data_IF_494900612084
#
_entry.id   IF_494900612084
#
_cell.length_a   1.000
_cell.length_b   1.000
_cell.length_c   1.000
_cell.angle_alpha   90.00
_cell.angle_beta   90.00
_cell.angle_gamma   90.00
#
_symmetry.space_group_name_H-M   'P 1'
#
loop_
_entity.id
_entity.type
_entity.pdbx_description
1 polymer ?
#
# COMPACT_ATOMS: atom_id res chain seq x y z
N UNK A 1 -38.26 -26.49 -10.88
CA UNK A 1 -36.76 -25.92 -11.00
C UNK A 1 -36.44 -24.62 -11.82
N UNK A 2 -37.52 -24.09 -12.78
CA UNK A 2 -37.53 -22.61 -13.30
C UNK A 2 -37.76 -21.25 -13.32
N UNK A 3 -37.75 -21.04 -12.00
CA UNK A 3 -37.94 -19.90 -11.41
C UNK A 3 -36.84 -19.08 -10.64
N UNK A 4 -35.78 -20.12 -10.52
CA UNK A 4 -34.42 -19.29 -9.69
C UNK A 4 -33.46 -18.49 -11.13
N UNK A 5 -33.32 -18.87 -12.38
CA UNK A 5 -32.77 -18.54 -13.24
C UNK A 5 -34.05 -16.81 -13.86
N UNK A 6 -35.00 -16.70 -13.81
CA UNK A 6 -35.66 -15.48 -14.13
C UNK A 6 -35.30 -14.40 -12.95
N UNK A 7 -35.20 -14.66 -11.68
CA UNK A 7 -34.10 -13.46 -10.88
C UNK A 7 -33.41 -13.16 -10.79
N UNK A 8 -32.18 -13.89 -11.68
CA UNK A 8 -30.54 -13.58 -11.69
C UNK A 8 -30.53 -12.60 -13.37
N UNK A 9 -31.14 -12.94 -13.95
CA UNK A 9 -31.49 -11.83 -15.21
C UNK A 9 -31.75 -10.36 -15.20
N UNK A 10 -32.81 -10.30 -14.58
CA UNK A 10 -33.40 -9.04 -13.85
C UNK A 10 -32.20 -8.23 -12.90
N UNK A 11 -31.59 -8.99 -11.94
CA UNK A 11 -30.43 -8.09 -10.89
C UNK A 11 -29.31 -7.80 -11.88
N UNK A 12 -29.01 -8.82 -12.96
CA UNK A 12 -28.01 -8.24 -13.81
C UNK A 12 -28.34 -7.24 -14.71
N UNK A 13 -29.27 -7.12 -15.22
CA UNK A 13 -29.88 -5.99 -16.22
C UNK A 13 -30.14 -4.84 -15.34
N UNK A 14 -30.35 -4.71 -14.09
CA UNK A 14 -30.13 -3.97 -13.51
C UNK A 14 -29.11 -3.43 -13.15
N UNK A 15 -28.32 -4.44 -12.29
CA UNK A 15 -26.86 -3.61 -12.04
C UNK A 15 -26.41 -3.34 -13.56
N UNK A 16 -26.50 -3.53 -14.57
CA UNK A 16 -26.17 -2.81 -16.08
C UNK A 16 -26.30 -1.69 -16.10
N UNK A 17 -27.68 -1.80 -15.69
CA UNK A 17 -27.92 -0.51 -16.33
C UNK A 17 -27.64 1.14 -15.26
N UNK A 18 -27.53 0.43 -13.83
CA UNK A 18 -26.91 1.21 -12.82
C UNK A 18 -25.35 1.99 -13.02
N UNK A 19 -24.75 1.14 -13.25
CA UNK A 19 -23.84 1.05 -13.76
C UNK A 19 -23.14 1.87 -15.28
N UNK A 20 -24.24 2.08 -16.17
CA UNK A 20 -23.83 2.67 -17.30
C UNK A 20 -24.40 4.66 -16.86
N UNK A 21 -25.80 3.94 -16.18
CA UNK A 21 -25.65 5.48 -15.52
C UNK A 21 -24.91 6.28 -14.47
N UNK A 22 -23.98 5.57 -13.69
CA UNK A 22 -23.12 5.87 -12.92
C UNK A 22 -21.72 6.71 -13.99
N UNK A 23 -21.87 5.62 -15.07
CA UNK A 23 -20.74 6.30 -15.92
C UNK A 23 -21.02 7.54 -16.74
N UNK A 24 -22.04 7.92 -16.95
CA UNK A 24 -22.28 9.28 -17.87
C UNK A 24 -22.83 10.23 -16.86
N UNK A 25 -22.87 10.21 -15.25
CA UNK A 25 -23.62 10.92 -14.58
C UNK A 25 -21.90 11.16 -14.02
N UNK A 26 -21.04 9.98 -13.67
CA UNK A 26 -19.67 10.11 -13.54
C UNK A 26 -18.76 9.31 -14.15
N UNK A 27 -18.34 10.22 -15.27
CA UNK A 27 -17.69 9.05 -15.96
C UNK A 27 -16.16 9.13 -15.15
N UNK A 28 -15.78 7.41 -15.45
CA UNK A 28 -14.91 7.28 -15.39
C UNK A 28 -13.94 8.04 -16.13
N UNK A 29 -12.37 8.66 -15.30
CA UNK A 29 -11.68 9.47 -15.72
C UNK A 29 -10.06 8.62 -14.93
N UNK A 30 -9.04 9.23 -15.90
CA UNK A 30 -7.53 8.57 -15.83
C UNK A 30 -7.42 10.02 -14.90
N UNK A 31 -6.74 8.87 -13.90
CA UNK A 31 -6.11 9.72 -12.50
C UNK A 31 -4.99 10.27 -13.01
N UNK A 32 -4.00 9.81 -14.08
CA UNK A 32 -2.97 10.69 -14.59
C UNK A 32 -3.11 11.87 -15.45
N UNK A 33 -3.78 11.58 -16.45
CA UNK A 33 -4.30 12.33 -17.60
C UNK A 33 -5.73 12.81 -17.61
N UNK A 34 -6.67 12.39 -17.31
CA UNK A 34 -8.12 12.56 -17.37
C UNK A 34 -8.50 12.72 -18.43
N UNK A 35 -7.65 11.38 -19.34
CA UNK A 35 -8.97 11.10 -20.42
C UNK A 35 -9.88 10.25 -19.79
N UNK A 36 -10.67 10.17 -20.56
CA UNK A 36 -11.91 9.42 -20.15
C UNK A 36 -12.22 7.85 -20.55
N UNK A 37 -12.72 6.97 -19.50
CA UNK A 37 -12.76 5.73 -19.84
C UNK A 37 -11.93 4.62 -19.36
N UNK A 38 -11.07 4.54 -18.40
CA UNK A 38 -10.20 4.35 -17.64
C UNK A 38 -10.26 5.28 -16.40
N UNK A 39 -9.83 4.23 -14.97
CA UNK A 39 -8.78 4.69 -13.91
C UNK A 39 -7.28 4.61 -13.71
N UNK A 40 -6.42 4.29 -15.13
CA UNK A 40 -5.34 4.85 -15.41
C UNK A 40 -5.15 4.08 -16.79
N UNK A 41 -5.09 4.87 -17.28
CA UNK A 41 -5.00 4.76 -19.00
C UNK A 41 -4.10 3.93 -19.32
N UNK A 42 -3.70 2.94 -20.96
CA UNK A 42 -2.26 2.18 -20.74
C UNK A 42 -1.64 3.46 -21.28
N UNK A 43 -1.66 4.56 -21.56
CA UNK A 43 -0.11 5.49 -21.66
C UNK A 43 0.55 6.25 -20.18
N UNK A 44 -0.69 6.15 -19.86
CA UNK A 44 -0.65 6.64 -18.03
C UNK A 44 0.60 5.43 -17.29
N UNK A 45 -0.08 3.92 -17.81
CA UNK A 45 0.29 2.85 -17.04
C UNK A 45 1.69 2.64 -17.53
N UNK A 46 2.10 2.93 -18.78
CA UNK A 46 3.65 2.79 -19.30
C UNK A 46 4.11 3.78 -18.83
N UNK A 47 4.29 4.79 -18.14
CA UNK A 47 5.08 6.03 -17.17
C UNK A 47 5.22 5.69 -15.82
N UNK A 48 4.56 4.34 -15.39
CA UNK A 48 4.98 4.42 -13.94
C UNK A 48 6.75 3.86 -14.00
N UNK A 49 6.55 4.40 -12.87
CA UNK A 49 8.16 3.92 -13.03
C UNK A 49 8.43 2.93 -11.80
N UNK A 50 8.31 1.50 -12.46
CA UNK A 50 8.49 0.70 -11.41
C UNK A 50 9.71 0.50 -11.27
N UNK A 51 9.82 0.26 -9.74
CA UNK A 51 11.27 -0.56 -9.01
C UNK A 51 11.10 -1.87 -9.66
N UNK A 52 12.22 -2.23 -10.31
CA UNK A 52 12.90 -3.52 -10.59
C UNK A 52 13.79 -4.28 -8.75
N UNK A 53 12.67 -5.71 -8.69
CA UNK A 53 12.87 -6.02 -7.89
C UNK A 53 14.18 -6.64 -7.47
N UNK A 54 14.68 -7.05 -8.55
CA UNK A 54 16.08 -7.43 -8.29
C UNK A 54 17.07 -6.13 -8.16
N UNK A 55 17.12 -5.21 -8.35
CA UNK A 55 17.90 -4.16 -7.65
C UNK A 55 17.47 -3.58 -6.73
N UNK A 56 16.29 -3.85 -6.02
CA UNK A 56 15.78 -3.39 -5.11
C UNK A 56 16.25 -3.66 -4.03
N UNK A 57 16.73 -2.70 -3.10
CA UNK A 57 16.86 -3.14 -1.68
C UNK A 57 16.71 -4.26 -1.17
N UNK A 58 17.46 -5.42 -0.07
CA UNK A 58 16.27 -6.57 0.17
C UNK A 58 15.95 -5.75 1.47
N UNK A 59 16.15 -4.87 2.37
CA UNK A 59 15.58 -4.32 3.52
C UNK A 59 15.07 -3.87 3.19
N UNK A 60 15.10 -2.32 2.87
CA UNK A 60 13.89 -1.26 2.62
C UNK A 60 13.14 -1.25 1.49
N UNK A 61 13.33 -1.82 0.33
CA UNK A 61 12.67 -1.76 -1.01
C UNK A 61 12.58 -0.63 -1.64
N UNK A 62 14.19 0.11 -0.53
CA UNK A 62 14.28 1.54 -1.89
C UNK A 62 15.16 1.27 -3.57
N UNK A 63 14.84 1.56 -4.79
CA UNK A 63 15.60 1.52 -6.00
C UNK A 63 16.87 1.47 -5.48
N UNK A 64 17.63 0.80 -7.02
CA UNK A 64 19.00 0.79 -6.99
C UNK A 64 19.77 0.61 -5.78
N UNK A 65 19.13 -0.73 -5.16
CA UNK A 65 19.83 -1.06 -3.79
C UNK A 65 20.49 -2.43 -3.64
N UNK A 66 20.81 -2.99 -5.15
CA UNK A 66 20.62 -4.28 -5.34
C UNK A 66 21.31 -5.07 -4.32
N UNK A 67 22.16 -4.85 -3.48
CA UNK A 67 22.99 -5.35 -2.46
C UNK A 67 22.26 -4.98 -0.93
N UNK A 68 22.79 -3.90 -0.59
CA UNK A 68 22.32 -2.53 0.58
C UNK A 68 22.22 -1.33 0.04
N UNK A 69 21.20 -0.65 0.55
CA UNK A 69 21.22 0.78 0.36
C UNK A 69 22.17 1.62 1.00
N UNK A 70 22.96 2.54 0.40
CA UNK A 70 23.71 2.98 1.55
C UNK A 70 23.36 3.59 3.03
N UNK A 71 21.54 4.02 2.66
CA UNK A 71 21.03 4.17 4.25
C UNK A 71 21.28 2.97 5.18
N UNK A 72 20.99 1.62 4.66
CA UNK A 72 20.92 0.61 5.50
C UNK A 72 22.07 0.35 5.59
N UNK A 73 23.48 0.39 4.51
CA UNK A 73 24.52 0.00 4.77
C UNK A 73 25.04 1.24 5.94
N UNK A 74 25.32 1.95 5.51
CA UNK A 74 25.82 3.13 6.78
C UNK A 74 25.10 2.30 8.20
N UNK A 75 23.80 2.41 8.30
CA UNK A 75 23.28 1.85 9.84
C UNK A 75 23.96 0.21 9.98
N UNK A 76 24.74 -0.24 9.33
CA UNK A 76 25.33 -1.85 9.55
C UNK A 76 26.55 -1.48 10.11
N UNK A 77 27.24 -0.31 10.06
CA UNK A 77 28.88 -0.06 10.63
C UNK A 77 28.62 0.94 11.64
N UNK A 78 27.08 0.97 12.44
CA UNK A 78 26.77 1.91 13.55
C UNK A 78 27.10 0.82 14.37
N UNK A 79 26.34 -0.20 13.81
CA UNK A 79 26.40 -1.28 15.53
C UNK A 79 28.04 -1.67 15.38
N UNK A 80 28.86 -1.73 14.77
CA UNK A 80 30.17 -2.06 15.61
C UNK A 80 31.51 -1.66 16.16
N UNK A 81 30.53 0.21 16.15
CA UNK A 81 31.65 1.24 16.40
C UNK A 81 30.99 1.08 18.06
N UNK A 82 31.63 -0.01 19.06
CA UNK A 82 30.97 0.31 20.38
C UNK A 82 31.67 1.90 21.25
N UNK A 83 32.43 2.41 20.72
CA UNK A 83 33.06 4.12 20.97
C UNK A 83 32.44 5.24 20.66
N UNK A 84 31.38 4.82 19.63
CA UNK A 84 30.52 6.39 19.24
C UNK A 84 29.30 6.74 20.55
N UNK A 85 30.17 6.96 22.05
CA UNK A 85 29.35 7.30 22.33
C UNK A 85 28.36 9.02 22.82
N UNK A 86 27.38 8.37 23.33
CA UNK A 86 26.29 9.25 23.97
C UNK A 86 24.76 8.93 22.95
N UNK A 87 24.12 8.10 22.82
CA UNK A 87 23.13 7.49 22.40
C UNK A 87 22.49 7.55 23.52
N UNK A 88 21.15 7.89 24.16
CA UNK A 88 20.47 7.23 25.13
C UNK A 88 19.77 5.90 24.92
N UNK A 89 20.18 5.17 25.56
CA UNK A 89 19.64 4.11 25.73
C UNK A 89 18.39 3.10 25.39
N UNK A 90 17.93 3.86 25.13
CA UNK A 90 15.97 3.67 24.88
C UNK A 90 15.46 4.00 23.27
N UNK A 91 16.72 4.41 22.14
CA UNK A 91 16.18 4.25 20.95
C UNK A 91 16.59 2.64 20.03
N UNK A 92 15.47 2.39 20.48
CA UNK A 92 15.56 1.61 18.81
C UNK A 92 15.77 2.01 18.04
N UNK A 93 17.08 1.56 17.03
CA UNK A 93 16.79 2.50 16.07
C UNK A 93 15.84 1.94 15.26
N UNK A 94 15.72 2.22 14.07
CA UNK A 94 14.81 2.14 12.97
C UNK A 94 15.39 1.13 12.33
N UNK A 95 17.07 0.44 12.59
CA UNK A 95 17.68 -0.69 11.62
C UNK A 95 16.56 -1.56 12.68
N UNK A 96 16.59 -1.66 13.99
CA UNK A 96 16.14 -2.88 14.85
C UNK A 96 14.74 -2.94 14.53
N UNK A 97 14.12 -2.29 13.95
CA UNK A 97 12.66 -2.38 13.36
C UNK A 97 12.41 -3.10 11.86
N UNK A 98 13.59 -2.67 11.22
CA UNK A 98 13.56 -2.92 9.94
C UNK A 98 14.17 -4.42 9.86
N UNK A 99 15.12 -4.95 11.20
CA UNK A 99 15.92 -6.09 11.40
C UNK A 99 14.64 -7.36 11.58
N UNK A 100 13.65 -6.45 12.63
CA UNK A 100 12.42 -7.33 12.23
C UNK A 100 11.32 -7.61 11.27
N UNK A 101 11.70 -7.36 10.38
CA UNK A 101 11.15 -7.36 8.82
C UNK A 101 12.10 -8.24 8.35
N UNK A 102 11.35 -9.67 7.25
CA UNK A 102 12.08 -10.55 6.78
C UNK A 102 12.36 -9.57 5.44
N UNK A 103 11.51 -8.20 5.39
CA UNK A 103 12.11 -7.58 4.33
C UNK A 103 10.58 -6.46 3.73
N UNK A 104 11.29 -5.51 3.29
CA UNK A 104 9.95 -4.57 2.16
C UNK A 104 10.07 -4.07 0.98
N UNK A 105 9.33 -4.20 0.55
CA UNK A 105 9.20 -3.96 -1.12
C UNK A 105 8.34 -2.43 -1.47
N UNK A 106 8.95 -2.17 -2.62
CA UNK A 106 7.74 -0.71 -2.77
C UNK A 106 7.63 -1.40 -4.56
N UNK A 107 6.66 -1.22 -5.32
CA UNK A 107 6.03 -1.64 -6.44
C UNK A 107 7.11 -0.30 -7.10
N UNK A 108 6.29 1.08 -7.15
CA UNK A 108 6.80 2.19 -7.91
C UNK A 108 7.84 3.13 -6.98
N UNK A 109 8.03 4.40 -7.92
CA UNK A 109 8.24 5.49 -7.02
C UNK A 109 7.18 6.29 -6.97
N UNK A 110 7.22 7.20 -5.94
CA UNK A 110 6.25 7.84 -6.00
C UNK A 110 5.97 9.32 -6.69
N UNK A 111 6.32 9.27 -7.84
CA UNK A 111 6.22 10.14 -9.16
C UNK A 111 5.05 10.17 -9.54
N UNK A 112 4.95 10.94 -11.02
CA UNK A 112 3.67 11.02 -11.71
C UNK A 112 4.05 9.59 -12.73
N UNK A 113 2.51 9.48 -13.24
CA UNK A 113 0.75 9.50 -12.46
C UNK A 113 0.93 8.82 -11.09
N UNK A 114 1.68 7.91 -10.59
CA UNK A 114 1.76 6.82 -9.03
C UNK A 114 1.50 8.07 -8.25
N UNK A 115 1.89 9.30 -7.97
CA UNK A 115 1.87 10.05 -7.07
C UNK A 115 0.27 10.64 -7.12
N UNK A 116 -0.41 10.94 -8.32
CA UNK A 116 -1.90 11.40 -8.60
C UNK A 116 -2.61 10.16 -8.38
N UNK A 117 -2.70 8.79 -8.62
CA UNK A 117 -3.41 8.01 -8.17
C UNK A 117 -3.45 7.85 -6.49
N UNK A 118 -2.27 7.96 -5.93
CA UNK A 118 -2.10 7.80 -4.33
C UNK A 118 -3.31 8.99 -3.66
N UNK A 119 -3.07 10.38 -4.23
CA UNK A 119 -3.15 11.44 -3.73
C UNK A 119 -5.30 10.68 -4.51
N UNK A 120 -5.42 10.77 -5.48
CA UNK A 120 -6.95 10.67 -5.84
C UNK A 120 -7.66 9.48 -4.77
N UNK A 121 -6.80 8.44 -4.32
CA UNK A 121 -7.25 7.27 -3.66
C UNK A 121 -7.56 7.72 -2.34
N UNK A 122 -6.41 8.10 -1.81
CA UNK A 122 -6.60 8.59 -0.41
C UNK A 122 -7.12 10.38 -0.14
N UNK A 123 -7.40 11.03 -0.87
CA UNK A 123 -7.87 12.68 -0.50
C UNK A 123 -8.88 12.80 -1.66
N UNK A 124 -9.52 11.83 -2.60
CA UNK A 124 -10.44 12.49 -3.43
C UNK A 124 -11.26 11.22 -3.39
N UNK A 125 -11.04 10.34 -2.26
CA UNK A 125 -11.68 9.46 -2.27
C UNK A 125 -12.55 8.28 -3.96
N UNK A 126 -11.65 8.44 -4.35
CA UNK A 126 -11.77 7.06 -5.50
C UNK A 126 -11.14 5.84 -5.58
N UNK A 127 -12.35 5.41 -4.43
CA UNK A 127 -12.50 3.77 -4.16
C UNK A 127 -11.62 2.69 -5.06
N UNK A 128 -12.44 3.03 -6.14
CA UNK A 128 -12.01 2.14 -7.19
C UNK A 128 -10.01 1.71 -7.82
N UNK A 129 -9.19 3.02 -7.23
CA UNK A 129 -8.21 2.57 -7.24
C UNK A 129 -7.59 1.47 -6.35
N UNK A 130 -7.90 0.81 -5.34
CA UNK A 130 -7.90 0.17 -4.39
C UNK A 130 -7.00 -0.78 -5.13
N UNK A 131 -7.56 -1.51 -6.14
CA UNK A 131 -7.34 -2.69 -6.60
C UNK A 131 -6.17 -2.40 -7.66
N UNK A 132 -6.38 -1.32 -8.45
CA UNK A 132 -4.90 -1.10 -8.87
C UNK A 132 -3.65 -0.93 -8.32
N UNK A 133 -3.89 -0.34 -6.82
CA UNK A 133 -2.47 -0.21 -5.98
C UNK A 133 -2.61 -1.96 -5.37
N UNK A 134 -3.66 -2.82 -5.36
CA UNK A 134 -2.82 -3.79 -5.01
C UNK A 134 -2.83 -4.46 -5.78
N UNK A 135 -2.88 -4.31 -7.13
CA UNK A 135 -2.14 -5.15 -8.35
C UNK A 135 -0.66 -4.97 -8.33
N UNK A 136 -0.58 -3.66 -8.25
CA UNK A 136 1.06 -3.57 -8.14
C UNK A 136 1.69 -3.52 -7.02
N UNK A 137 1.20 -3.97 -5.88
CA UNK A 137 1.86 -4.62 -4.90
C UNK A 137 1.93 -5.97 -4.68
N UNK A 138 0.92 -6.69 -5.43
CA UNK A 138 0.99 -8.18 -5.83
C UNK A 138 1.73 -8.61 -6.93
N UNK A 139 1.99 -7.64 -7.49
CA UNK A 139 3.65 -7.79 -8.52
C UNK A 139 4.55 -7.76 -7.96
N UNK A 140 5.10 -6.97 -7.04
CA UNK A 140 6.14 -6.60 -6.49
C UNK A 140 6.40 -7.37 -5.14
N UNK A 141 5.83 -8.11 -4.88
CA UNK A 141 5.71 -9.62 -4.17
C UNK A 141 5.94 -10.52 -4.59
N UNK A 142 5.31 -11.04 -5.76
CA UNK A 142 5.81 -11.70 -6.80
C UNK A 142 6.70 -12.15 -7.05
N UNK A 143 7.53 -10.86 -7.66
CA UNK A 143 8.84 -10.69 -8.22
C UNK A 143 10.09 -10.82 -7.15
N UNK A 144 9.77 -10.45 -6.12
CA UNK A 144 10.67 -10.30 -5.03
C UNK A 144 10.78 -11.84 -4.28
N UNK A 145 9.75 -12.38 -3.80
CA UNK A 145 10.05 -13.43 -2.94
C UNK A 145 8.51 -14.42 -3.40
N UNK A 146 8.99 -15.48 -4.93
CA UNK A 146 8.06 -16.24 -5.89
C UNK A 146 7.74 -16.96 -4.95
N UNK A 147 8.67 -18.00 -3.67
CA UNK A 147 8.79 -19.33 -3.18
C UNK A 147 7.79 -18.93 -1.79
N UNK A 148 8.23 -17.55 -1.28
CA UNK A 148 7.64 -17.09 0.35
C UNK A 148 5.99 -16.87 0.20
N UNK A 149 5.62 -16.51 -1.19
CA UNK A 149 3.67 -16.36 -1.18
C UNK A 149 3.35 -17.83 -1.04
N UNK A 150 3.94 -18.94 -1.66
CA UNK A 150 2.87 -20.21 -0.77
C UNK A 150 3.35 -20.56 0.31
N UNK A 151 3.98 -19.48 1.24
CA UNK A 151 3.70 -19.67 2.72
C UNK A 151 3.11 -18.02 3.25
N UNK A 152 2.51 -17.96 2.66
CA UNK A 152 2.19 -17.06 3.54
C UNK A 152 0.54 -17.28 4.05
N UNK A 153 0.28 -17.05 5.69
CA UNK A 153 -0.54 -17.28 6.62
C UNK A 153 -2.17 -16.48 5.92
N UNK A 154 -1.59 -15.14 5.97
CA UNK A 154 -2.35 -13.68 6.04
C UNK A 154 -1.97 -12.62 4.83
N UNK A 155 -3.04 -11.69 5.15
CA UNK A 155 -2.61 -10.22 4.47
C UNK A 155 -3.21 -9.60 5.90
N UNK A 156 -2.69 -8.97 6.31
CA UNK A 156 -2.50 -7.82 7.66
C UNK A 156 -2.51 -6.43 7.14
N UNK A 157 -3.19 -5.40 7.60
CA UNK A 157 -3.34 -3.56 7.19
C UNK A 157 -2.56 -3.15 8.35
N UNK A 158 -2.28 -1.87 8.51
CA UNK A 158 -2.05 -0.90 9.87
C UNK A 158 -3.52 -0.17 9.36
N UNK A 159 -4.05 -0.15 10.14
CA UNK A 159 -5.51 0.62 9.93
C UNK A 159 -5.18 1.97 10.28
N UNK A 160 -6.25 3.17 9.42
CA UNK A 160 -5.66 4.49 9.51
C UNK A 160 -6.17 4.93 11.06
N UNK A 161 -6.56 5.98 11.64
CA UNK A 161 -6.60 6.82 12.16
C UNK A 161 -8.03 6.90 12.09
N UNK A 162 -8.96 7.06 13.64
CA UNK A 162 -9.91 7.49 13.77
C UNK A 162 -10.54 8.74 13.00
N UNK A 163 -9.78 9.56 13.14
CA UNK A 163 -9.89 11.29 12.27
C UNK A 163 -10.13 10.54 10.42
N UNK A 164 -8.90 10.14 10.14
CA UNK A 164 -9.03 9.97 9.07
C UNK A 164 -9.82 9.16 8.15
N UNK A 165 -10.18 7.80 9.49
CA UNK A 165 -11.84 7.05 8.83
C UNK A 165 -12.99 7.99 8.94
N UNK A 166 -13.18 9.05 9.54
CA UNK A 166 -14.65 9.79 9.61
C UNK A 166 -14.26 10.86 8.52
N UNK A 167 -13.38 11.35 8.18
CA UNK A 167 -13.11 12.39 6.58
C UNK A 167 -13.12 11.59 5.38
N UNK A 168 -12.82 10.47 5.67
CA UNK A 168 -12.79 9.76 3.86
C UNK A 168 -13.99 8.35 4.57
N UNK A 169 -14.67 8.27 5.54
CA UNK A 169 -15.50 7.63 5.26
C UNK A 169 -15.65 5.86 4.95
N UNK A 170 -14.14 5.27 5.28
CA UNK A 170 -13.54 4.24 4.94
C UNK A 170 -12.43 4.24 5.04
N UNK A 171 -11.59 3.05 5.77
CA UNK A 171 -10.62 2.43 5.62
C UNK A 171 -9.40 2.58 4.30
N UNK A 172 -8.72 2.95 4.04
CA UNK A 172 -8.05 3.08 2.94
C UNK A 172 -6.87 1.81 2.58
N UNK A 173 -6.43 1.50 3.71
CA UNK A 173 -5.15 0.54 3.77
C UNK A 173 -6.23 -1.25 3.81
N UNK A 174 -7.67 -1.27 5.04
CA UNK A 174 -7.87 -2.47 4.62
C UNK A 174 -8.73 -2.28 3.54
N UNK A 175 -9.34 -1.74 2.36
CA UNK A 175 -9.62 -1.83 0.91
C UNK A 175 -8.41 -2.10 0.28
N UNK A 176 -7.55 -1.70 0.07
CA UNK A 176 -6.00 -2.20 -0.82
C UNK A 176 -5.89 -3.64 -0.41
N UNK A 177 -6.06 -4.10 0.99
CA UNK A 177 -5.43 -5.04 1.56
C UNK A 177 -5.92 -6.08 0.99
N UNK A 178 -7.64 -5.72 1.25
CA UNK A 178 -8.83 -6.88 1.31
C UNK A 178 -8.40 -7.62 -0.74
N UNK A 179 -7.73 -6.39 -1.32
CA UNK A 179 -7.93 -7.00 -2.76
C UNK A 179 -6.46 -7.28 -2.83
N UNK A 180 -5.43 -6.93 -1.90
CA UNK A 180 -4.12 -7.91 -2.20
C UNK A 180 -4.59 -9.09 -1.55
N UNK A 181 -5.26 -9.81 -0.27
CA UNK A 181 -5.21 -10.51 0.15
C UNK A 181 -6.30 -11.47 -1.11
N UNK A 182 -7.19 -11.00 -1.90
CA UNK A 182 -7.76 -11.99 -2.92
C UNK A 182 -6.76 -12.15 -4.07
N UNK A 183 -6.21 -11.31 -4.60
CA UNK A 183 -5.11 -11.50 -5.39
C UNK A 183 -3.64 -12.50 -5.23
N UNK A 184 -3.65 -13.03 -3.94
CA UNK A 184 -2.39 -13.73 -3.09
C UNK A 184 -3.11 -15.01 -3.23
N UNK A 185 -4.50 -15.22 -2.91
CA UNK A 185 -5.24 -16.37 -2.15
C UNK A 185 -5.32 -16.91 -0.84
N UNK A 186 -5.07 -15.41 -0.27
CA UNK A 186 -5.14 -15.75 1.06
C UNK A 186 -6.08 -14.92 2.01
N UNK A 187 -6.14 -15.54 3.08
CA UNK A 187 -7.14 -14.41 4.20
C UNK A 187 -6.86 -13.16 4.47
N UNK A 188 -7.75 -11.96 4.81
CA UNK A 188 -7.32 -10.84 5.20
C UNK A 188 -7.69 -11.23 6.74
N UNK A 189 -6.66 -10.55 7.88
CA UNK A 189 -6.42 -11.00 8.92
C UNK A 189 -6.52 -8.65 9.45
N UNK A 190 -7.45 -8.91 9.96
CA UNK A 190 -7.85 -7.31 11.43
C UNK A 190 -7.01 -7.75 12.62
N UNK A 191 -5.31 -7.93 12.54
CA UNK A 191 -4.37 -8.36 13.70
C UNK A 191 -4.07 -6.81 14.70
N UNK A 192 -4.11 -6.11 13.86
CA UNK A 192 -3.69 -4.73 14.34
C UNK A 192 -4.55 -3.59 15.26
N UNK A 193 -5.02 -3.42 16.38
CA UNK A 193 -5.62 -2.05 16.82
C UNK A 193 -4.83 -1.12 16.79
N UNK A 194 -5.20 -0.11 16.61
CA UNK A 194 -4.11 1.10 16.53
C UNK A 194 -5.08 2.18 17.26
N UNK A 195 -3.99 2.85 18.59
CA UNK A 195 -4.35 3.36 19.68
C UNK A 195 -4.28 5.22 18.82
N UNK A 196 -5.15 6.12 19.36
CA UNK A 196 -4.99 7.47 18.54
C UNK A 196 -3.29 7.99 18.67
N UNK A 197 -3.26 8.94 17.76
CA UNK A 197 -1.81 9.37 17.10
C UNK A 197 -1.97 11.20 16.51
N UNK A 198 -1.33 11.33 17.09
CA UNK A 198 -1.05 13.10 16.25
C UNK A 198 -0.12 12.58 14.53
N UNK A 199 -1.04 13.44 14.04
CA UNK A 199 -0.95 13.92 12.42
C UNK A 199 0.50 13.38 12.08
N UNK A 200 1.18 12.30 11.49
CA UNK A 200 2.38 12.55 10.89
C UNK A 200 2.92 13.43 9.85
N UNK A 201 1.92 13.91 9.55
CA UNK A 201 2.59 15.09 8.69
C UNK A 201 3.14 16.44 9.02
N UNK A 202 2.83 16.65 10.15
CA UNK A 202 3.92 17.61 10.65
C UNK A 202 4.57 17.30 11.71
N UNK A 203 4.80 15.90 11.69
CA UNK A 203 5.79 15.66 12.31
C UNK A 203 7.60 15.39 11.91
N UNK A 204 9.01 15.97 12.31
CA UNK A 204 9.88 15.58 11.67
C UNK A 204 10.84 13.93 11.51
N UNK A 205 11.65 13.47 11.65
CA UNK A 205 11.74 11.99 11.33
C UNK A 205 11.79 11.51 12.80
N UNK A 206 12.39 11.92 14.09
CA UNK A 206 12.62 11.61 15.23
C UNK A 206 11.32 11.79 15.83
N UNK A 207 10.41 12.68 15.32
CA UNK A 207 8.97 12.59 16.16
C UNK A 207 7.93 11.99 15.54
N UNK A 208 8.48 11.23 14.41
CA UNK A 208 7.51 10.05 13.98
C UNK A 208 7.41 8.74 14.38
N UNK A 209 8.77 8.53 14.93
CA UNK A 209 9.38 7.20 15.19
C UNK A 209 8.51 7.18 16.76
N UNK A 210 9.20 8.48 17.51
CA UNK A 210 8.44 8.45 18.90
C UNK A 210 6.71 8.77 18.75
N UNK A 211 6.25 8.66 17.53
CA UNK A 211 4.84 9.13 17.80
C UNK A 211 4.09 7.52 17.52
N UNK A 212 4.64 6.81 17.21
CA UNK A 212 4.12 5.71 16.25
C UNK A 212 4.88 4.18 17.52
N UNK A 213 5.89 4.42 18.17
CA UNK A 213 5.83 3.52 19.21
C UNK A 213 4.92 3.27 20.70
N UNK A 214 4.58 2.06 20.60
CA UNK A 214 3.38 1.18 21.61
C UNK A 214 2.06 1.96 21.04
N UNK A 215 1.88 2.38 19.53
CA UNK A 215 0.46 2.42 19.30
C UNK A 215 -0.75 1.46 18.52
N UNK A 216 0.17 0.25 18.58
CA UNK A 216 -0.67 -0.59 17.70
C UNK A 216 -0.53 -2.01 18.87
N UNK A 217 -1.51 -2.35 18.56
CA UNK A 217 -1.69 -4.00 19.60
C UNK A 217 -2.43 -4.98 19.21
#
# INVERSE_FOLDING_TARGET
MRKRALFSGAAAAAKALGAGLEEVLWPTRCVGCDAMGELLCSQCRSRLWEIDQALACPRCGAPFGSLVCTECACRMHDEDDEDAGGAAPDQESLADVIASLDGVRSYAMLEWPHDRMVRAYKDAGERRLAALIAQGMAQAARAAWPQRLASLDCVAFVPCTPQAYDRRGFDHMEAVARELAILLGVPLDDVLARRSLKDQRDLGRLGRVANVRGTFA
#
